data_IF_046064354004
#
_entry.id   IF_046064354004
#
_cell.length_a   1.000
_cell.length_b   1.000
_cell.length_c   1.000
_cell.angle_alpha   90.00
_cell.angle_beta   90.00
_cell.angle_gamma   90.00
#
_symmetry.space_group_name_H-M   'P 1'
#
loop_
_entity.id
_entity.type
_entity.pdbx_description
1 polymer ?
#
# COMPACT_ATOMS: atom_id res chain seq x y z
N UNK A 1 -20.42 7.76 4.30
CA UNK A 1 -19.59 7.83 3.49
C UNK A 1 -18.98 7.81 2.21
N UNK A 2 -18.66 8.52 1.58
CA UNK A 2 -18.41 8.13 -0.03
C UNK A 2 -17.20 7.03 -0.20
N UNK A 3 -17.14 6.78 -1.32
CA UNK A 3 -16.29 5.82 -1.43
C UNK A 3 -14.99 6.48 -1.41
N UNK A 4 -14.88 7.93 -2.26
CA UNK A 4 -13.58 8.40 -1.85
C UNK A 4 -13.23 8.75 -0.88
N UNK A 5 -14.10 9.43 0.24
CA UNK A 5 -13.60 10.04 1.46
C UNK A 5 -13.20 8.43 2.25
N UNK A 6 -13.62 7.42 2.38
CA UNK A 6 -13.07 5.64 2.85
C UNK A 6 -11.58 5.95 2.37
N UNK A 7 -11.49 5.77 1.08
CA UNK A 7 -9.59 5.93 0.28
C UNK A 7 -8.64 6.88 1.21
N UNK A 8 -9.57 7.94 1.20
CA UNK A 8 -8.84 9.09 1.82
C UNK A 8 -8.12 8.81 3.70
N UNK A 9 -9.26 8.51 3.82
CA UNK A 9 -9.60 7.96 5.37
C UNK A 9 -8.22 6.95 5.67
N UNK A 10 -8.23 5.94 4.66
CA UNK A 10 -7.83 4.74 5.03
C UNK A 10 -6.29 4.94 4.81
N UNK A 11 -5.62 5.58 4.28
CA UNK A 11 -4.53 6.26 3.25
C UNK A 11 -4.13 6.75 4.87
N UNK A 12 -4.27 8.39 5.41
CA UNK A 12 -4.21 9.00 6.36
C UNK A 12 -4.22 8.18 7.72
N UNK A 13 -4.86 7.04 8.07
CA UNK A 13 -4.98 6.23 9.01
C UNK A 13 -3.04 5.57 8.84
N UNK A 14 -3.25 4.77 7.86
CA UNK A 14 -1.30 4.06 7.41
C UNK A 14 -0.57 5.01 7.93
N UNK A 15 -0.38 6.27 7.16
CA UNK A 15 0.19 7.47 7.72
C UNK A 15 0.68 7.53 9.23
N UNK A 16 -0.78 7.87 9.62
CA UNK A 16 -1.15 7.99 11.49
C UNK A 16 -0.39 6.86 12.46
N UNK A 17 -0.59 5.63 11.62
CA UNK A 17 0.04 4.54 11.92
C UNK A 17 1.61 4.01 11.67
N UNK A 18 2.35 4.64 11.19
CA UNK A 18 4.01 4.67 10.37
C UNK A 18 4.50 5.99 11.75
N UNK A 19 3.50 7.37 11.90
CA UNK A 19 4.35 7.77 12.65
C UNK A 19 4.10 7.40 14.29
N UNK A 20 3.18 6.31 15.14
CA UNK A 20 3.91 6.08 16.32
C UNK A 20 4.97 5.56 16.60
N UNK A 21 5.13 6.26 17.46
CA UNK A 21 7.00 5.56 18.39
C UNK A 21 6.38 4.58 18.50
N UNK A 22 8.01 3.82 18.19
CA UNK A 22 7.77 1.91 18.69
C UNK A 22 7.86 2.34 20.39
N UNK A 23 9.25 2.82 20.82
CA UNK A 23 9.75 3.11 21.94
C UNK A 23 10.99 2.66 22.03
N UNK A 24 11.79 2.50 23.06
CA UNK A 24 12.79 2.37 23.22
C UNK A 24 13.37 1.01 24.47
N UNK A 25 11.71 0.13 24.09
CA UNK A 25 12.34 -1.36 25.32
C UNK A 25 12.48 -2.61 24.59
N UNK A 26 11.84 -3.50 25.35
CA UNK A 26 12.09 -4.89 24.75
C UNK A 26 11.60 -5.30 23.98
N UNK A 27 9.77 -4.29 23.99
CA UNK A 27 8.84 -4.82 22.70
C UNK A 27 8.84 -3.65 21.59
N UNK A 28 10.28 -2.79 21.67
CA UNK A 28 9.87 -1.51 20.28
C UNK A 28 10.16 -2.34 19.02
N UNK A 29 10.85 -3.13 18.80
CA UNK A 29 10.73 -3.79 17.69
C UNK A 29 9.52 -4.67 17.13
N UNK A 30 8.84 -5.55 17.98
CA UNK A 30 7.60 -5.77 17.92
C UNK A 30 6.70 -5.32 17.68
N UNK A 31 6.69 -3.70 18.36
CA UNK A 31 5.89 -2.68 18.02
C UNK A 31 6.12 -2.12 17.03
N UNK A 32 6.74 -1.63 16.41
CA UNK A 32 7.59 -1.01 14.89
C UNK A 32 7.32 -2.23 14.06
N UNK A 33 7.51 -3.20 13.87
CA UNK A 33 7.03 -4.16 12.92
C UNK A 33 4.96 -4.47 13.12
N UNK A 34 4.44 -4.31 13.97
CA UNK A 34 2.89 -4.86 14.08
C UNK A 34 2.76 -3.28 13.58
N UNK A 35 2.79 -2.17 13.78
CA UNK A 35 2.67 -0.96 12.84
C UNK A 35 2.77 -0.94 11.39
N UNK A 36 3.93 -1.34 11.17
CA UNK A 36 4.60 -1.30 9.81
C UNK A 36 3.33 -2.47 9.03
N UNK A 37 3.51 -3.27 9.60
CA UNK A 37 2.17 -4.40 8.92
C UNK A 37 0.80 -4.05 8.91
N UNK A 38 0.83 -3.54 9.94
CA UNK A 38 -0.71 -2.59 10.44
C UNK A 38 -1.32 -1.72 9.13
N UNK A 39 0.07 -1.00 8.88
CA UNK A 39 -0.03 0.10 8.10
C UNK A 39 -0.14 -0.74 6.60
N UNK A 40 0.31 -1.03 5.86
CA UNK A 40 0.71 -1.74 5.31
C UNK A 40 -1.20 -2.80 4.97
N UNK A 41 -1.30 -3.00 5.65
CA UNK A 41 -2.81 -3.64 5.59
C UNK A 41 -3.79 -2.74 5.65
N UNK A 42 -4.01 -1.45 6.06
CA UNK A 42 -4.39 -0.29 5.54
C UNK A 42 -4.62 0.36 4.55
N UNK A 43 -3.05 0.29 3.85
CA UNK A 43 -2.78 0.37 2.47
C UNK A 43 -3.61 -0.61 1.33
N UNK A 44 -3.84 -1.73 2.18
CA UNK A 44 -4.74 -2.66 1.18
C UNK A 44 -5.91 -2.32 1.13
N UNK A 45 -6.41 -2.07 2.63
CA UNK A 45 -8.27 -1.64 2.05
C UNK A 45 -7.96 -0.26 1.14
N UNK A 46 -7.39 0.20 1.73
CA UNK A 46 -6.92 1.78 0.74
C UNK A 46 -7.44 1.54 -0.89
N UNK A 47 -6.51 0.36 -1.32
CA UNK A 47 -6.52 -0.03 -2.71
C UNK A 47 -8.00 -0.38 -2.78
N UNK A 48 -8.35 -1.27 -2.44
CA UNK A 48 -9.60 -1.99 -2.64
C UNK A 48 -10.72 -0.61 -2.81
N UNK A 49 -10.70 0.14 -1.79
CA UNK A 49 -11.66 1.07 -1.61
C UNK A 49 -11.43 2.02 -2.97
N UNK A 50 -10.11 2.42 -3.48
CA UNK A 50 -10.06 2.93 -4.75
C UNK A 50 -10.78 2.13 -6.11
N UNK A 51 -10.39 0.77 -6.18
CA UNK A 51 -10.92 -0.30 -7.22
C UNK A 51 -12.41 -0.09 -7.06
N UNK A 52 -13.28 0.26 -5.81
CA UNK A 52 -14.52 0.54 -5.56
C UNK A 52 -14.77 1.72 -6.45
N UNK A 53 -14.08 2.81 -5.98
CA UNK A 53 -14.40 3.81 -6.55
C UNK A 53 -14.18 4.33 -7.87
N UNK A 54 -13.00 3.82 -8.63
CA UNK A 54 -12.96 4.06 -9.94
C UNK A 54 -13.87 2.84 -10.88
N UNK A 55 -14.32 1.76 -9.87
CA UNK A 55 -15.04 0.86 -10.93
C UNK A 55 -16.85 0.50 -10.30
N UNK A 56 -17.28 1.85 -9.44
CA UNK A 56 -18.62 2.10 -9.24
C UNK A 56 -19.76 1.64 -10.30
N UNK A 57 -19.30 2.01 -11.23
CA UNK A 57 -20.45 2.28 -12.48
C UNK A 57 -20.18 1.31 -13.23
N UNK A 58 -19.36 0.18 -13.14
CA UNK A 58 -18.99 -1.27 -13.55
C UNK A 58 -19.84 -2.44 -13.26
N UNK A 59 -20.81 -2.16 -11.91
CA UNK A 59 -21.51 -3.22 -11.39
C UNK A 59 -20.73 -4.20 -11.05
N UNK A 60 -19.45 -4.34 -10.65
CA UNK A 60 -18.50 -5.46 -10.53
C UNK A 60 -19.01 -6.05 -9.07
N UNK A 61 -19.52 -7.24 -9.01
CA UNK A 61 -19.63 -7.74 -7.68
C UNK A 61 -18.45 -8.08 -6.91
N UNK A 62 -17.57 -8.26 -6.61
CA UNK A 62 -16.12 -8.50 -6.43
C UNK A 62 -15.01 -7.28 -6.64
N UNK A 63 -14.49 -6.90 -5.60
CA UNK A 63 -13.59 -5.58 -6.02
C UNK A 63 -12.32 -6.04 -5.36
N UNK A 64 -11.72 -7.85 -5.18
CA UNK A 64 -10.35 -7.99 -4.77
C UNK A 64 -9.20 -7.63 -6.00
N UNK A 65 -8.21 -6.84 -5.47
CA UNK A 65 -6.99 -6.38 -6.08
C UNK A 65 -6.66 -7.13 -7.19
N UNK A 66 -6.30 -8.35 -6.54
CA UNK A 66 -5.28 -9.38 -7.51
C UNK A 66 -6.32 -9.33 -8.43
N UNK A 67 -7.69 -9.83 -8.42
CA UNK A 67 -8.98 -9.94 -9.71
C UNK A 67 -8.80 -8.55 -10.43
N UNK A 68 -8.58 -7.67 -10.07
CA UNK A 68 -9.14 -6.62 -10.62
C UNK A 68 -7.67 -5.83 -11.62
N UNK A 69 -6.65 -5.96 -10.81
CA UNK A 69 -5.21 -6.13 -11.40
C UNK A 69 -4.59 -6.59 -12.33
N UNK A 70 -5.43 -7.81 -12.00
CA UNK A 70 -5.07 -9.31 -13.26
C UNK A 70 -5.17 -9.06 -14.80
N UNK A 71 -5.37 -10.05 -15.04
CA UNK A 71 -5.99 -10.30 -17.02
C UNK A 71 -7.11 -9.76 -17.40
N UNK A 72 -7.26 -9.04 -18.15
CA UNK A 72 -8.17 -7.87 -18.64
C UNK A 72 -9.76 -8.26 -18.67
N UNK A 73 -10.44 -8.02 -17.33
CA UNK A 73 -11.80 -8.47 -17.15
C UNK A 73 -12.39 -7.13 -17.87
N UNK A 74 -12.13 -5.89 -17.68
CA UNK A 74 -13.25 -4.92 -17.95
C UNK A 74 -11.85 -3.38 -18.52
N UNK A 75 -12.89 -2.92 -19.56
CA UNK A 75 -12.17 -1.94 -20.28
C UNK A 75 -12.94 -0.46 -19.80
N UNK A 76 -12.18 -0.30 -18.42
CA UNK A 76 -12.75 0.41 -17.80
C UNK A 76 -10.83 1.31 -17.58
N UNK A 77 -11.36 2.64 -18.09
CA UNK A 77 -10.12 3.74 -18.29
C UNK A 77 -8.93 3.65 -17.09
N UNK A 78 -9.63 3.71 -15.63
CA UNK A 78 -8.85 4.32 -14.46
C UNK A 78 -8.13 2.84 -14.00
N UNK A 79 -8.85 1.98 -14.64
CA UNK A 79 -8.76 0.54 -14.32
C UNK A 79 -7.34 0.34 -15.22
N UNK A 80 -7.17 0.46 -16.05
CA UNK A 80 -6.55 0.12 -17.32
C UNK A 80 -4.96 0.54 -16.82
N UNK A 81 -4.99 1.89 -16.41
CA UNK A 81 -4.25 3.11 -15.84
C UNK A 81 -3.36 2.21 -14.71
N UNK A 82 -4.35 2.19 -14.11
CA UNK A 82 -3.91 1.26 -12.50
C UNK A 82 -3.26 -0.01 -12.88
N UNK A 83 -3.39 -0.68 -13.82
CA UNK A 83 -2.94 -2.06 -14.25
C UNK A 83 -1.38 -1.53 -15.18
N UNK A 84 -1.32 -0.66 -16.15
CA UNK A 84 -0.37 -0.03 -16.58
C UNK A 84 0.90 0.36 -15.59
N UNK A 85 0.52 0.81 -14.54
CA UNK A 85 1.12 1.25 -13.08
C UNK A 85 1.54 -0.10 -12.87
N UNK A 86 0.97 -0.81 -12.43
CA UNK A 86 1.50 -2.34 -11.60
C UNK A 86 1.97 -2.82 -12.48
N UNK A 87 3.14 -2.60 -14.05
CA UNK A 87 3.65 -2.81 -14.83
C UNK A 87 4.68 -2.46 -14.94
N UNK A 88 4.57 -1.35 -14.56
CA UNK A 88 5.97 -0.46 -14.50
C UNK A 88 6.63 -0.14 -13.35
N UNK A 89 8.08 -1.18 -13.04
CA UNK A 89 8.72 -1.31 -11.88
C UNK A 89 9.11 -0.34 -11.22
N UNK A 90 8.88 0.92 -11.85
CA UNK A 90 9.47 1.89 -10.79
C UNK A 90 8.20 2.39 -10.23
N UNK A 91 7.20 2.02 -10.35
CA UNK A 91 5.64 2.63 -9.59
C UNK A 91 5.24 1.70 -8.31
N UNK A 92 4.70 2.78 -7.62
CA UNK A 92 4.34 2.73 -5.80
C UNK A 92 3.59 1.28 -5.91
N UNK A 93 2.60 1.29 -7.29
CA UNK A 93 1.69 -0.25 -7.14
C UNK A 93 2.62 -1.09 -7.99
N UNK A 94 3.52 -1.17 -8.59
CA UNK A 94 4.50 -2.17 -8.41
C UNK A 94 5.67 -3.15 -7.57
N UNK A 95 5.87 -1.98 -6.60
CA UNK A 95 6.50 -1.91 -5.27
C UNK A 95 5.58 -2.58 -4.47
N UNK A 96 4.13 -2.36 -4.23
CA UNK A 96 2.95 -2.66 -3.35
C UNK A 96 2.61 -3.79 -3.64
N UNK A 97 2.05 -4.61 -4.60
CA UNK A 97 1.52 -5.48 -4.65
C UNK A 97 2.53 -6.69 -4.14
N UNK A 98 3.43 -7.03 -4.45
CA UNK A 98 4.35 -8.10 -3.81
C UNK A 98 4.01 -7.99 -2.30
N UNK A 99 4.19 -7.13 -1.44
CA UNK A 99 4.51 -6.80 -0.24
C UNK A 99 3.00 -6.97 0.28
N UNK A 100 2.01 -6.38 -0.56
CA UNK A 100 0.43 -6.84 -0.24
C UNK A 100 0.44 -8.73 -0.12
N UNK A 101 0.79 -9.17 -1.49
CA UNK A 101 0.96 -11.15 -1.18
C UNK A 101 1.50 -11.40 0.20
N UNK A 102 2.56 -10.88 0.15
CA UNK A 102 3.80 -11.12 1.53
C UNK A 102 2.89 -11.30 2.75
N UNK A 103 1.85 -10.35 2.72
CA UNK A 103 0.89 -9.93 4.11
C UNK A 103 0.35 -10.63 4.40
N UNK A 104 -0.23 -11.32 3.65
CA UNK A 104 -1.44 -12.95 3.60
C UNK A 104 -0.64 -14.13 3.58
N UNK A 105 1.06 -14.00 4.22
CA UNK A 105 1.78 -15.02 3.94
C UNK A 105 1.98 -15.51 5.57
N UNK A 106 2.14 -16.67 6.03
CA UNK A 106 2.63 -16.71 7.17
C UNK A 106 4.14 -15.99 7.85
N UNK A 107 5.03 -15.12 7.40
CA UNK A 107 6.50 -15.29 7.55
C UNK A 107 5.57 -13.43 7.80
N UNK A 108 4.99 -12.69 7.20
CA UNK A 108 4.47 -11.39 6.81
C UNK A 108 5.82 -10.59 6.33
N UNK A 109 5.48 -9.68 6.47
CA UNK A 109 6.31 -8.77 5.34
C UNK A 109 7.61 -7.63 6.74
N UNK A 110 6.97 -7.70 8.31
CA UNK A 110 8.18 -6.57 8.19
C UNK A 110 8.92 -7.85 8.83
N UNK A 111 10.12 -7.24 9.00
CA UNK A 111 11.57 -8.29 9.53
C UNK A 111 12.11 -7.64 10.70
N UNK A 112 12.65 -8.47 11.71
CA UNK A 112 13.61 -8.68 12.50
C UNK A 112 14.69 -7.93 12.17
N UNK A 113 15.51 -6.80 12.96
CA UNK A 113 16.83 -6.02 12.51
C UNK A 113 17.79 -7.58 12.61
N UNK A 114 18.91 -7.84 11.77
CA UNK A 114 19.56 -9.05 12.44
C UNK A 114 20.39 -8.15 13.29
N UNK A 115 21.05 -8.56 14.69
CA UNK A 115 21.80 -7.93 15.12
C UNK A 115 23.05 -8.11 14.85
N UNK A 116 23.15 -6.67 15.07
CA UNK A 116 24.90 -6.67 14.04
C UNK A 116 25.76 -7.37 15.10
N UNK A 117 26.53 -8.10 14.18
CA UNK A 117 28.05 -8.87 14.24
C UNK A 117 28.61 -7.45 14.30
N UNK A 118 29.31 -7.57 15.12
CA UNK A 118 30.77 -6.51 15.46
C UNK A 118 31.16 -6.51 14.36
N UNK A 119 31.61 -5.49 13.68
CA UNK A 119 32.11 -5.65 12.18
C UNK A 119 31.35 -5.52 10.71
N UNK A 120 30.33 -5.49 10.68
CA UNK A 120 29.65 -5.26 10.13
C UNK A 120 28.54 -4.19 9.48
N UNK A 121 28.64 -3.45 8.60
CA UNK A 121 27.72 -2.74 8.47
C UNK A 121 26.60 -2.80 7.57
N UNK A 122 25.51 -3.21 8.21
CA UNK A 122 24.32 -3.35 7.68
C UNK A 122 23.84 -2.69 6.73
N UNK A 123 24.28 -2.63 5.36
CA UNK A 123 23.07 -1.67 4.24
C UNK A 123 21.98 -1.91 4.11
N UNK A 124 21.35 -1.53 5.29
CA UNK A 124 19.59 -2.09 5.28
C UNK A 124 19.10 -2.01 6.39
N UNK A 125 18.91 -0.51 6.51
CA UNK A 125 18.25 0.07 7.75
C UNK A 125 17.13 -0.79 8.29
N UNK A 126 16.97 -1.14 9.09
CA UNK A 126 15.57 -0.59 10.92
C UNK A 126 14.54 -0.20 10.05
N UNK A 127 14.42 0.58 9.39
CA UNK A 127 13.42 2.10 8.89
C UNK A 127 13.36 1.61 7.26
N UNK A 128 13.60 0.15 6.80
CA UNK A 128 12.83 0.19 5.31
C UNK A 128 11.89 0.17 5.07
N UNK A 129 11.22 -0.76 5.55
CA UNK A 129 9.44 -0.98 5.49
C UNK A 129 8.73 0.35 5.88
N UNK A 130 8.89 0.80 6.77
CA UNK A 130 8.01 2.38 7.46
C UNK A 130 8.08 3.61 5.92
N UNK A 131 9.85 3.52 5.47
CA UNK A 131 10.53 4.50 4.86
C UNK A 131 10.01 4.60 3.35
N UNK A 132 9.97 2.67 2.97
CA UNK A 132 9.84 2.72 1.56
C UNK A 132 7.97 2.86 1.27
N UNK A 133 7.94 2.62 2.56
CA UNK A 133 6.23 2.81 3.00
C UNK A 133 5.32 4.17 2.66
N UNK A 134 6.04 5.15 3.19
CA UNK A 134 5.73 6.62 3.49
C UNK A 134 6.00 7.24 1.87
N UNK A 135 7.10 6.78 1.25
CA UNK A 135 7.44 6.95 -0.23
C UNK A 135 6.01 6.39 -0.90
N UNK A 136 5.97 4.83 -0.69
CA UNK A 136 4.93 4.32 -1.62
C UNK A 136 3.57 5.42 -1.56
N UNK A 137 3.48 5.88 -0.06
CA UNK A 137 2.02 6.59 0.06
C UNK A 137 1.85 7.63 -0.67
N UNK A 138 3.30 8.06 -0.81
CA UNK A 138 2.97 9.73 -1.07
C UNK A 138 3.20 9.37 -2.65
N UNK A 139 3.24 8.87 -3.16
CA UNK A 139 3.25 8.34 -4.62
C UNK A 139 2.32 8.01 -5.04
N UNK A 140 0.96 6.96 -3.90
CA UNK A 140 -0.46 6.59 -4.15
C UNK A 140 -1.37 8.17 -3.80
N UNK A 141 -0.57 8.89 -3.69
CA UNK A 141 -1.83 10.29 -3.01
C UNK A 141 -1.39 11.15 -4.25
N UNK A 142 -0.59 10.71 -4.68
CA UNK A 142 -0.43 11.96 -6.14
C UNK A 142 -1.27 11.30 -7.45
N UNK A 143 -1.03 9.93 -7.34
CA UNK A 143 -1.82 9.08 -8.80
C UNK A 143 -3.08 9.24 -8.43
N UNK A 144 -3.46 9.20 -7.47
CA UNK A 144 -4.95 8.88 -6.53
C UNK A 144 -5.68 10.62 -7.13
N UNK A 145 -4.95 11.84 -6.80
CA UNK A 145 -5.50 12.83 -7.33
C UNK A 145 -5.62 13.02 -8.75
N UNK A 146 -4.55 12.52 -9.46
CA UNK A 146 -4.41 12.78 -10.58
C UNK A 146 -5.50 11.86 -11.86
N UNK A 147 -5.73 10.52 -10.88
CA UNK A 147 -6.81 10.08 -11.79
C UNK A 147 -7.96 10.75 -11.20
N UNK A 148 -8.64 10.88 -10.50
CA UNK A 148 -9.93 11.47 -10.22
C UNK A 148 -9.73 12.91 -10.66
N UNK A 149 -8.90 13.37 -10.99
CA UNK A 149 -8.99 14.82 -11.77
C UNK A 149 -9.40 14.16 -13.21
N UNK A 150 -8.73 13.29 -13.79
CA UNK A 150 -9.42 12.91 -15.24
C UNK A 150 -10.69 12.37 -15.31
N UNK A 151 -11.34 11.30 -14.49
CA UNK A 151 -12.78 10.93 -13.95
C UNK A 151 -13.50 11.89 -14.01
N UNK A 152 -13.07 13.06 -13.12
CA UNK A 152 -14.22 13.88 -13.44
C UNK A 152 -14.10 15.33 -14.58
N UNK A 153 -13.65 14.77 -15.85
CA UNK A 153 -13.78 15.28 -16.90
C UNK A 153 -14.32 15.09 -18.11
N UNK A 154 -15.13 13.69 -17.89
CA UNK A 154 -15.79 12.90 -18.58
C UNK A 154 -17.31 12.91 -18.32
#
# INVERSE_FOLDING_TARGET
>A
MTPRGRTNQLLYQAELLLDVDPGDDEHAEARRMAAEEGALALVELALESLLREVTEHAHLERHDWRELLGAEVAGIAELQRLRELALRDDSWLAWLLPRLAALHEPDGVARRMPATAPGMIAVGSAAALAEELRDCLAQAKSEIASLRETSAEW
#
